data_IF_287247597922
#
_entry.id   IF_287247597922
#
_cell.length_a   1.000
_cell.length_b   1.000
_cell.length_c   1.000
_cell.angle_alpha   90.00
_cell.angle_beta   90.00
_cell.angle_gamma   90.00
#
_symmetry.space_group_name_H-M   'P 1'
#
loop_
_entity.id
_entity.type
_entity.pdbx_description
1 polymer ?
#
# COMPACT_ATOMS: atom_id res chain seq x y z
N UNK A 1 16.28 16.63 19.43
CA UNK A 1 15.27 16.64 17.93
C UNK A 1 14.15 17.40 18.28
N UNK A 2 13.33 18.24 17.80
CA UNK A 2 11.97 18.76 17.95
C UNK A 2 11.02 18.25 17.32
N UNK A 3 11.35 18.17 15.61
CA UNK A 3 10.21 17.56 14.94
C UNK A 3 10.93 16.43 13.34
N UNK A 4 10.52 15.84 13.29
CA UNK A 4 10.73 14.88 12.22
C UNK A 4 9.57 14.73 10.88
N UNK A 5 9.83 14.83 9.42
CA UNK A 5 9.21 15.23 8.59
C UNK A 5 9.31 13.71 7.94
N UNK A 6 8.53 12.65 7.11
CA UNK A 6 8.53 11.79 6.52
C UNK A 6 7.81 11.42 5.13
N UNK A 7 8.23 10.48 4.00
CA UNK A 7 6.96 10.10 3.53
C UNK A 7 6.81 8.80 3.26
N UNK A 8 5.64 8.41 3.37
CA UNK A 8 5.22 7.21 3.14
C UNK A 8 4.20 7.08 2.67
N UNK A 9 5.16 5.89 1.41
CA UNK A 9 4.87 5.31 0.23
C UNK A 9 3.95 4.36 0.01
N UNK A 10 2.85 4.34 -1.16
CA UNK A 10 1.68 3.86 -0.91
C UNK A 10 2.70 2.39 -1.45
N UNK A 11 1.80 1.40 -1.58
CA UNK A 11 2.01 -0.06 -2.02
C UNK A 11 1.06 -0.75 -3.61
N UNK A 12 1.81 -1.14 -4.30
CA UNK A 12 0.75 -1.89 -5.22
C UNK A 12 0.90 -3.35 -4.73
N UNK A 13 0.35 -4.14 -5.42
CA UNK A 13 0.45 -5.95 -5.59
C UNK A 13 0.54 -6.23 -6.97
N UNK A 14 1.80 -6.85 -6.99
CA UNK A 14 2.08 -7.26 -9.01
C UNK A 14 1.68 -8.83 -8.90
N UNK A 15 1.19 -9.49 -7.61
CA UNK A 15 0.31 -10.40 -8.00
C UNK A 15 -0.30 -10.50 -6.27
N UNK A 16 -1.52 -11.50 -6.00
CA UNK A 16 -2.14 -11.31 -4.99
C UNK A 16 -3.37 -12.20 -5.31
N UNK A 17 -2.52 -13.80 -4.56
CA UNK A 17 -3.27 -14.96 -4.65
C UNK A 17 -3.83 -15.72 -3.08
N UNK A 18 -5.03 -15.81 -3.38
CA UNK A 18 -5.63 -16.42 -1.91
C UNK A 18 -5.75 -17.69 -2.19
N UNK A 19 -5.72 -18.21 -0.75
CA UNK A 19 -5.28 -19.89 -0.64
C UNK A 19 -6.68 -20.76 -0.08
N UNK A 20 -6.68 -20.08 1.46
CA UNK A 20 -7.70 -20.39 2.09
C UNK A 20 -8.25 -20.15 3.19
N UNK A 21 -8.93 -20.29 4.15
CA UNK A 21 -9.68 -19.76 5.15
C UNK A 21 -8.93 -20.19 6.18
N UNK A 22 -7.99 -18.90 6.72
CA UNK A 22 -7.57 -19.91 8.36
C UNK A 22 -8.46 -19.79 9.98
N UNK A 23 -7.86 -20.77 10.77
CA UNK A 23 -8.90 -20.63 11.86
C UNK A 23 -8.93 -19.42 12.53
N UNK A 24 -8.01 -18.04 12.33
CA UNK A 24 -7.99 -17.46 13.30
C UNK A 24 -9.50 -15.93 12.05
N UNK A 25 -9.85 -16.31 10.65
CA UNK A 25 -10.61 -16.03 9.66
C UNK A 25 -10.05 -15.14 8.73
N UNK A 26 -8.88 -14.95 8.90
CA UNK A 26 -8.19 -14.16 7.86
C UNK A 26 -7.91 -15.18 7.05
N UNK A 27 -7.35 -14.72 5.84
CA UNK A 27 -7.01 -15.68 4.44
C UNK A 27 -5.83 -15.94 4.31
N UNK A 28 -5.09 -16.94 3.93
CA UNK A 28 -3.83 -17.34 3.91
C UNK A 28 -3.53 -16.76 2.72
N UNK A 29 -2.53 -15.94 2.52
CA UNK A 29 -1.94 -14.84 0.81
C UNK A 29 -0.52 -15.65 0.49
N UNK A 30 -0.51 -15.38 -0.90
CA UNK A 30 0.67 -15.41 -1.24
C UNK A 30 0.63 -13.80 -2.35
N UNK A 31 1.19 -12.55 -1.98
CA UNK A 31 1.22 -11.67 -2.64
C UNK A 31 2.56 -11.24 -2.93
N UNK A 32 2.82 -10.26 -4.27
CA UNK A 32 3.80 -9.91 -4.28
C UNK A 32 4.26 -8.25 -4.29
N UNK A 33 4.28 -7.62 -3.45
CA UNK A 33 4.23 -5.99 -3.16
C UNK A 33 5.26 -5.44 -3.44
N UNK A 34 5.39 -4.14 -3.73
CA UNK A 34 5.85 -3.20 -4.53
C UNK A 34 5.43 -1.78 -3.68
N UNK A 35 6.21 -1.13 -3.15
CA UNK A 35 6.50 0.49 -3.18
C UNK A 35 6.74 1.06 -4.32
N UNK A 36 5.81 2.25 -4.01
CA UNK A 36 5.33 3.37 -4.83
C UNK A 36 5.60 4.73 -4.78
N UNK A 37 6.20 5.71 -5.78
CA UNK A 37 6.49 6.78 -5.36
C UNK A 37 5.32 8.00 -5.02
N UNK A 38 3.84 7.41 -5.33
CA UNK A 38 2.57 7.98 -4.42
C UNK A 38 2.98 7.98 -2.98
N UNK A 39 3.10 9.47 -2.58
CA UNK A 39 3.49 9.08 -0.90
C UNK A 39 2.63 10.07 -0.07
N UNK A 40 1.92 9.88 0.79
CA UNK A 40 1.50 11.07 1.80
C UNK A 40 2.84 11.41 2.64
N UNK A 41 2.76 12.64 2.95
CA UNK A 41 3.31 13.36 3.86
C UNK A 41 3.01 13.30 5.36
N UNK A 42 3.80 12.89 6.49
CA UNK A 42 4.15 12.81 8.15
C UNK A 42 4.84 13.77 8.29
N UNK A 43 4.47 15.00 9.21
CA UNK A 43 5.26 15.80 9.97
C UNK A 43 4.66 15.51 11.47
N UNK A 44 5.70 15.47 12.33
CA UNK A 44 5.81 14.79 13.85
C UNK A 44 6.62 15.47 14.21
N UNK A 45 5.78 16.45 15.89
CA UNK A 45 6.66 16.91 16.76
C UNK A 45 6.14 16.62 17.94
N UNK A 46 7.57 17.00 18.77
CA UNK A 46 7.44 16.59 20.25
C UNK A 46 6.39 18.04 20.42
N UNK A 47 5.25 17.73 21.66
CA UNK A 47 4.69 18.90 22.39
C UNK A 47 4.91 18.31 24.23
N UNK A 48 4.76 19.51 24.85
CA UNK A 48 4.64 18.79 26.04
C UNK A 48 3.87 17.73 26.47
N UNK A 49 2.28 17.41 26.20
CA UNK A 49 1.72 16.91 26.37
C UNK A 49 0.97 16.42 26.15
N UNK A 50 0.39 14.28 25.66
CA UNK A 50 -0.99 14.45 24.90
C UNK A 50 -0.48 14.25 24.02
N UNK A 51 -1.57 14.32 22.65
CA UNK A 51 -1.56 13.75 21.37
C UNK A 51 -3.02 14.48 20.78
N UNK A 52 -2.02 14.98 19.48
CA UNK A 52 -2.46 15.92 18.83
C UNK A 52 -3.01 15.38 17.10
N UNK A 53 -3.85 15.23 16.47
CA UNK A 53 -3.52 14.85 15.25
C UNK A 53 -4.47 15.58 14.26
N UNK A 54 -4.08 15.96 12.74
CA UNK A 54 -4.13 16.92 12.03
C UNK A 54 -3.98 16.14 10.57
N UNK A 55 -4.97 16.21 9.32
CA UNK A 55 -4.96 16.03 8.38
C UNK A 55 -5.28 17.03 7.37
N UNK A 56 -4.90 16.77 6.80
CA UNK A 56 -5.38 17.17 5.34
C UNK A 56 -5.26 16.77 3.66
N UNK A 57 -6.22 16.73 2.93
CA UNK A 57 -7.37 17.96 3.27
C UNK A 57 -8.89 17.18 4.11
N UNK A 58 -8.95 18.60 4.81
CA UNK A 58 -9.96 17.54 5.83
C UNK A 58 -11.08 17.14 5.75
N UNK A 59 -11.06 16.76 4.51
CA UNK A 59 -12.17 15.77 3.60
C UNK A 59 -11.79 14.16 3.62
N UNK A 60 -10.32 14.24 3.53
CA UNK A 60 -9.84 13.10 3.68
C UNK A 60 -10.75 11.92 4.74
N UNK A 61 -10.76 11.04 4.02
CA UNK A 61 -11.55 9.96 5.21
C UNK A 61 -10.53 9.06 6.01
N UNK A 62 -10.34 9.92 7.03
CA UNK A 62 -9.12 8.92 8.15
C UNK A 62 -9.89 8.40 8.91
N UNK A 63 -11.47 8.55 9.50
CA UNK A 63 -12.44 7.90 10.28
C UNK A 63 -12.07 8.95 11.49
N UNK A 64 -12.70 8.38 12.95
CA UNK A 64 -12.36 8.95 14.18
C UNK A 64 -11.25 8.80 14.57
N UNK A 65 -10.70 9.70 15.43
CA UNK A 65 -9.39 9.92 15.97
C UNK A 65 -8.58 8.42 16.69
N UNK A 66 -9.85 7.82 17.43
CA UNK A 66 -9.53 6.44 18.27
C UNK A 66 -9.27 5.49 16.95
N UNK A 67 -10.01 5.70 16.28
CA UNK A 67 -9.67 4.30 14.62
C UNK A 67 -8.72 4.86 13.91
N UNK A 68 -8.06 5.45 13.91
CA UNK A 68 -6.88 6.24 13.17
C UNK A 68 -5.77 5.65 13.39
N UNK A 69 -5.09 5.05 12.13
CA UNK A 69 -4.23 3.99 12.39
C UNK A 69 -2.63 4.29 13.04
N UNK A 70 -2.08 6.18 12.86
CA UNK A 70 -1.31 6.78 13.23
C UNK A 70 -1.25 6.93 14.95
N UNK A 71 -2.72 7.17 15.32
CA UNK A 71 -2.97 6.79 17.10
C UNK A 71 -3.01 5.57 17.52
N UNK A 72 -3.14 4.46 16.62
CA UNK A 72 -2.85 3.24 17.09
C UNK A 72 -1.43 3.05 17.43
N UNK A 73 -0.82 3.14 16.17
CA UNK A 73 0.60 2.95 16.19
C UNK A 73 1.51 3.53 17.18
N UNK A 74 1.15 4.95 17.80
CA UNK A 74 1.80 5.21 18.83
C UNK A 74 1.28 4.65 20.15
N UNK A 75 -0.12 4.59 19.88
CA UNK A 75 -0.65 3.44 21.89
C UNK A 75 0.53 2.55 21.72
N UNK A 76 0.24 1.11 20.72
CA UNK A 76 1.21 0.13 20.49
C UNK A 76 2.41 0.90 21.11
N UNK A 77 3.33 1.41 20.41
CA UNK A 77 4.52 1.89 20.36
C UNK A 77 5.21 2.03 21.79
N UNK A 78 4.18 3.23 22.23
CA UNK A 78 4.20 3.44 23.88
C UNK A 78 4.21 2.46 25.25
N UNK A 79 2.75 1.65 24.33
CA UNK A 79 3.11 0.57 25.72
C UNK A 79 4.59 -0.54 25.33
N UNK A 80 4.59 -0.61 24.23
CA UNK A 80 6.15 -1.58 24.03
C UNK A 80 7.17 -0.85 24.53
N UNK A 81 7.14 -0.34 24.22
CA UNK A 81 8.56 0.88 25.23
C UNK A 81 8.65 1.92 26.64
N UNK A 82 6.97 1.40 27.37
CA UNK A 82 6.67 2.00 28.70
C UNK A 82 6.92 3.02 28.90
N UNK A 83 6.88 4.45 27.93
CA UNK A 83 7.28 5.56 28.19
C UNK A 83 6.12 6.31 26.65
N UNK A 84 5.75 7.96 27.84
CA UNK A 84 4.82 8.21 26.88
C UNK A 84 5.49 8.94 25.72
N UNK A 85 5.04 9.59 25.26
CA UNK A 85 5.39 9.85 23.34
C UNK A 85 4.30 10.94 23.07
N UNK A 86 4.48 12.21 23.81
CA UNK A 86 3.34 13.35 23.67
C UNK A 86 4.04 13.91 22.06
N UNK A 87 3.13 14.26 21.26
CA UNK A 87 3.35 14.49 19.83
C UNK A 87 2.28 15.08 19.23
N UNK A 88 2.56 15.89 18.25
CA UNK A 88 1.43 16.64 17.65
C UNK A 88 1.62 16.02 16.01
N UNK A 89 1.16 15.61 15.74
CA UNK A 89 1.07 15.18 14.27
C UNK A 89 0.31 15.58 12.38
N UNK A 90 0.80 15.81 12.04
CA UNK A 90 0.53 16.96 10.41
C UNK A 90 0.23 15.58 9.51
N UNK A 91 -0.97 15.12 9.15
CA UNK A 91 -0.45 14.33 8.07
C UNK A 91 -1.17 14.96 6.61
N UNK A 92 -0.44 15.05 5.57
CA UNK A 92 -0.67 15.63 4.00
C UNK A 92 -1.21 14.51 3.35
N UNK A 93 -2.79 13.73 3.12
CA UNK A 93 -2.79 13.15 2.48
C UNK A 93 -2.86 12.86 0.82
N UNK A 94 -2.42 11.84 0.51
CA UNK A 94 -2.58 11.82 -1.39
C UNK A 94 -2.46 10.69 -1.90
N UNK A 95 -2.65 9.42 -1.20
CA UNK A 95 -2.94 8.03 -1.08
C UNK A 95 -4.17 8.62 -0.66
N UNK A 96 -5.03 7.70 -1.82
CA UNK A 96 -6.76 7.38 -1.54
C UNK A 96 -6.92 6.65 -0.70
N UNK A 97 -8.09 7.05 -0.35
CA UNK A 97 -8.58 5.60 1.23
C UNK A 97 -9.44 5.12 0.41
N UNK A 98 -9.17 3.69 0.80
CA UNK A 98 -10.18 2.79 0.37
C UNK A 98 -9.95 1.83 -1.27
N UNK A 99 -8.72 2.37 -1.33
CA UNK A 99 -7.81 1.77 -2.86
C UNK A 99 -7.16 0.86 -2.54
N UNK A 100 -6.93 -0.02 -1.79
CA UNK A 100 -5.84 -1.45 -1.82
C UNK A 100 -4.82 -0.82 -2.39
N UNK A 101 -4.24 0.63 -1.77
CA UNK A 101 -2.85 1.23 -1.89
C UNK A 101 -2.11 1.21 -0.63
N UNK A 102 -2.76 0.75 0.35
CA UNK A 102 -2.49 1.09 2.12
C UNK A 102 -2.02 2.15 2.46
N UNK A 103 -3.01 3.65 2.27
CA UNK A 103 -2.31 4.09 2.75
C UNK A 103 -2.54 4.55 4.16
N UNK A 104 -3.46 3.98 5.12
CA UNK A 104 -3.57 4.13 6.26
C UNK A 104 -2.07 3.22 6.88
N UNK A 105 -1.98 2.15 6.40
CA UNK A 105 -0.56 1.26 6.90
C UNK A 105 0.76 2.08 6.56
N UNK A 106 0.64 3.03 5.36
CA UNK A 106 1.67 3.67 5.08
C UNK A 106 1.95 5.02 6.08
N UNK A 107 0.76 5.76 6.48
CA UNK A 107 0.46 6.30 7.72
C UNK A 107 1.20 5.79 8.78
N UNK A 108 0.70 4.59 9.38
CA UNK A 108 1.32 4.14 10.85
C UNK A 108 3.03 3.74 11.03
N UNK A 109 3.33 3.20 9.45
CA UNK A 109 4.56 2.63 9.29
C UNK A 109 5.42 4.44 9.30
N UNK A 110 4.93 5.02 8.92
CA UNK A 110 6.03 6.57 9.19
C UNK A 110 5.60 6.91 10.46
N UNK A 111 4.61 6.87 11.10
CA UNK A 111 4.36 7.16 12.68
C UNK A 111 5.47 6.28 13.27
N UNK A 112 5.43 4.93 13.29
CA UNK A 112 6.39 3.90 14.06
C UNK A 112 7.83 4.66 13.91
N UNK A 113 8.17 4.67 12.43
CA UNK A 113 9.60 5.09 12.24
C UNK A 113 9.84 6.53 12.61
N UNK A 114 9.06 7.45 12.53
CA UNK A 114 9.30 8.96 12.96
C UNK A 114 9.33 9.38 14.44
N UNK A 115 8.40 8.13 14.97
CA UNK A 115 8.85 8.31 16.58
C UNK A 115 9.62 7.48 17.29
N UNK A 116 10.03 6.46 16.65
CA UNK A 116 11.41 5.81 16.93
C UNK A 116 12.64 6.97 16.56
N UNK A 117 12.81 7.89 15.59
CA UNK A 117 13.42 8.66 15.53
C UNK A 117 13.57 9.98 16.11
N UNK A 118 12.29 10.24 16.35
CA UNK A 118 12.01 11.31 17.04
C UNK A 118 12.50 11.40 18.54
N UNK A 119 12.05 10.08 19.25
CA UNK A 119 12.59 9.45 20.68
C UNK A 119 13.70 9.32 20.74
N UNK A 120 14.44 8.62 20.21
CA UNK A 120 16.04 7.93 19.76
C UNK A 120 15.69 6.38 20.71
N UNK A 121 14.27 5.99 20.14
CA UNK A 121 13.94 4.85 21.20
C UNK A 121 15.21 3.38 20.39
N UNK A 122 15.68 3.78 19.80
CA UNK A 122 17.14 2.53 19.01
C UNK A 122 16.40 1.51 18.69
N UNK A 123 14.64 1.35 18.21
CA UNK A 123 13.96 -0.02 17.86
C UNK A 123 14.83 -0.64 16.31
N UNK A 124 14.53 -1.48 16.67
CA UNK A 124 15.19 -2.17 15.00
C UNK A 124 14.11 -2.54 14.26
N UNK A 125 14.11 -2.48 12.86
CA UNK A 125 12.99 -2.55 11.68
C UNK A 125 12.24 -3.41 12.05
N UNK A 126 12.59 -4.89 12.70
CA UNK A 126 11.84 -6.27 13.24
C UNK A 126 11.20 -5.67 14.27
N UNK A 127 11.39 -4.91 14.82
CA UNK A 127 10.72 -4.62 16.47
C UNK A 127 9.49 -3.99 16.04
N UNK A 128 9.82 -2.84 14.96
CA UNK A 128 8.94 -1.92 14.70
C UNK A 128 7.77 -2.68 13.60
N UNK A 129 8.21 -3.62 12.61
CA UNK A 129 7.12 -4.40 11.99
C UNK A 129 6.78 -5.33 12.98
N UNK A 130 7.13 -6.09 14.06
CA UNK A 130 6.17 -6.50 15.17
C UNK A 130 5.41 -5.57 15.62
N UNK A 131 5.25 -4.48 15.91
CA UNK A 131 4.50 -3.59 16.51
C UNK A 131 3.61 -2.93 15.06
N UNK A 132 3.90 -2.77 14.23
CA UNK A 132 3.01 -2.38 13.20
C UNK A 132 1.94 -3.32 12.71
N UNK A 133 2.50 -4.60 12.95
CA UNK A 133 1.53 -5.95 12.80
C UNK A 133 0.14 -5.78 13.60
N UNK A 134 0.25 -5.64 14.47
CA UNK A 134 -0.82 -5.84 15.57
C UNK A 134 -1.94 -3.84 15.03
N UNK A 135 -1.35 -3.31 13.96
CA UNK A 135 -2.30 -2.05 13.43
C UNK A 135 -2.55 -2.96 12.23
N UNK A 136 -1.87 -3.42 11.96
CA UNK A 136 -2.40 -4.12 9.96
C UNK A 136 -1.51 -5.17 9.59
N UNK A 137 -2.06 -5.97 8.70
CA UNK A 137 -1.28 -6.61 7.78
C UNK A 137 -0.16 -5.61 6.82
N UNK A 138 -0.34 -4.76 6.12
CA UNK A 138 0.46 -4.46 5.52
C UNK A 138 1.69 -3.33 6.15
N UNK A 139 1.15 -2.72 7.51
CA UNK A 139 2.67 -2.23 8.43
C UNK A 139 3.69 -2.67 7.83
N UNK A 140 3.88 -3.48 8.57
CA UNK A 140 4.96 -4.31 8.28
C UNK A 140 5.87 -4.16 6.53
N UNK A 141 4.92 -4.39 5.58
CA UNK A 141 5.55 -4.41 4.55
C UNK A 141 5.86 -2.87 4.28
N UNK A 142 4.58 -1.85 4.58
CA UNK A 142 5.31 -0.46 4.39
C UNK A 142 6.13 0.34 5.28
N UNK A 143 6.79 -0.43 6.47
CA UNK A 143 7.81 0.06 7.32
C UNK A 143 9.21 -0.62 6.20
N UNK A 144 9.41 -1.94 5.95
CA UNK A 144 10.50 -2.06 5.41
C UNK A 144 10.85 -1.46 4.04
N UNK A 145 9.21 -1.31 2.83
CA UNK A 145 9.17 -1.07 1.68
C UNK A 145 10.10 -1.97 0.60
N UNK A 146 9.72 -1.24 -0.78
CA UNK A 146 10.67 -1.94 -1.69
C UNK A 146 10.01 -3.18 -2.32
N UNK A 147 10.73 -4.31 -3.05
CA UNK A 147 9.76 -5.48 -3.59
C UNK A 147 9.66 -6.97 -2.27
N UNK A 148 8.77 -6.82 -1.98
CA UNK A 148 8.83 -8.27 -1.41
C UNK A 148 7.47 -9.35 -1.56
N UNK A 149 7.75 -10.48 -1.47
CA UNK A 149 6.93 -11.69 -0.94
C UNK A 149 6.32 -11.19 0.60
N UNK A 150 5.10 -11.15 0.42
CA UNK A 150 4.36 -11.54 1.70
C UNK A 150 3.52 -12.81 1.50
N UNK A 151 4.07 -13.76 2.46
CA UNK A 151 3.02 -15.07 2.82
C UNK A 151 2.21 -14.73 3.90
N UNK A 152 1.54 -15.84 4.23
CA UNK A 152 0.56 -15.85 5.99
C UNK A 152 -0.75 -14.89 5.59
N UNK A 153 -0.90 -13.59 6.28
CA UNK A 153 -1.82 -12.51 6.03
C UNK A 153 -1.56 -11.39 5.10
N UNK A 154 0.65 -11.18 4.53
CA UNK A 154 0.91 -10.40 4.02
C UNK A 154 1.97 -10.11 4.69
N UNK A 155 2.31 -10.58 5.81
CA UNK A 155 3.29 -10.33 7.22
C UNK A 155 4.64 -10.69 7.01
N UNK A 156 4.88 -12.05 6.07
CA UNK A 156 6.08 -13.08 6.63
C UNK A 156 6.27 -12.31 5.42
N UNK A 157 7.37 -11.48 5.39
CA UNK A 157 8.49 -10.81 4.24
C UNK A 157 9.18 -11.54 4.01
N UNK A 158 9.50 -11.84 2.90
CA UNK A 158 10.93 -12.53 1.73
C UNK A 158 10.98 -11.02 1.00
N UNK A 159 12.39 -10.47 0.92
CA UNK A 159 12.92 -9.84 -0.30
C UNK A 159 12.95 -10.21 -1.19
N UNK A 160 12.40 -9.42 -2.03
CA UNK A 160 12.85 -9.73 -3.60
C UNK A 160 13.69 -8.79 -4.34
N UNK A 161 14.50 -9.01 -5.21
CA UNK A 161 15.19 -7.63 -6.40
C UNK A 161 14.21 -6.82 -6.70
N UNK A 162 14.84 -5.46 -6.81
CA UNK A 162 14.01 -4.56 -7.16
C UNK A 162 13.76 -4.79 -8.56
N UNK A 163 12.47 -4.51 -9.38
CA UNK A 163 12.11 -5.02 -10.48
C UNK A 163 13.12 -3.97 -11.38
N UNK A 164 13.00 -4.57 -12.99
CA UNK A 164 13.64 -3.52 -13.96
C UNK A 164 12.55 -2.00 -14.30
N UNK A 165 13.77 -1.01 -14.27
CA UNK A 165 12.94 0.42 -14.84
C UNK A 165 11.79 0.30 -15.12
N UNK A 166 10.21 0.83 -14.46
CA UNK A 166 9.14 0.40 -15.39
C UNK A 166 8.58 1.92 -14.63
N UNK A 167 7.48 2.48 -15.12
CA UNK A 167 6.75 3.54 -14.79
C UNK A 167 4.90 3.06 -14.41
N UNK A 168 4.34 3.64 -13.40
CA UNK A 168 3.36 2.85 -12.76
C UNK A 168 1.92 4.00 -13.45
N UNK A 169 1.06 4.25 -13.90
CA UNK A 169 -0.13 5.02 -14.01
C UNK A 169 -0.89 3.98 -13.47
N UNK A 170 -1.31 5.20 -12.09
CA UNK A 170 -2.71 4.26 -11.07
C UNK A 170 -3.13 5.31 -11.06
N UNK A 171 -4.87 4.48 -11.05
CA UNK A 171 -5.77 5.37 -11.15
C UNK A 171 -6.98 4.47 -10.51
N UNK A 172 -7.69 5.31 -9.49
CA UNK A 172 -8.97 5.12 -8.65
C UNK A 172 -10.27 5.48 -8.88
N UNK A 173 -11.21 4.77 -9.30
CA UNK A 173 -12.58 5.69 -9.40
C UNK A 173 -13.21 6.05 -7.93
N UNK A 174 -14.26 6.72 -8.17
CA UNK A 174 -14.62 7.36 -6.90
C UNK A 174 -15.15 6.50 -5.99
N UNK A 175 -15.83 5.39 -6.23
CA UNK A 175 -16.11 4.08 -5.78
C UNK A 175 -15.12 3.62 -4.83
N UNK A 176 -15.19 3.52 -3.78
CA UNK A 176 -14.70 2.28 -2.31
C UNK A 176 -15.34 0.97 -2.29
N UNK A 177 -14.29 0.43 -1.79
CA UNK A 177 -15.16 -0.93 -1.18
C UNK A 177 -14.69 -1.36 -0.04
N UNK A 178 -15.30 -2.20 1.15
CA UNK A 178 -14.39 -2.51 2.16
C UNK A 178 -14.19 -3.83 1.94
N UNK A 179 -12.56 -3.98 2.32
CA UNK A 179 -11.97 -5.09 2.08
C UNK A 179 -13.08 -6.50 2.66
N UNK A 180 -13.14 -6.75 4.06
CA UNK A 180 -14.14 -7.36 4.58
C UNK A 180 -15.64 -8.02 3.64
N UNK A 181 -16.24 -7.22 2.83
CA UNK A 181 -16.37 -7.49 2.09
C UNK A 181 -16.34 -7.92 0.89
N UNK A 182 -15.31 -7.61 0.09
CA UNK A 182 -14.69 -8.65 -0.91
C UNK A 182 -14.18 -10.21 -0.58
N UNK A 183 -13.73 -10.06 0.64
CA UNK A 183 -12.99 -11.55 1.01
C UNK A 183 -14.53 -12.35 0.94
N UNK A 184 -15.14 -11.70 1.58
CA UNK A 184 -16.83 -12.79 1.77
C UNK A 184 -17.09 -12.73 0.79
N UNK A 185 -17.44 -12.01 -0.32
CA UNK A 185 -17.98 -12.11 -1.26
C UNK A 185 -16.58 -13.39 -2.61
N UNK A 186 -15.67 -13.30 -2.49
CA UNK A 186 -14.79 -14.24 -2.83
C UNK A 186 -15.07 -15.32 -2.19
N UNK A 187 -15.44 -16.01 -1.40
CA UNK A 187 -15.42 -17.31 -0.63
C UNK A 187 -16.89 -17.95 -1.28
N UNK A 188 -17.53 -17.35 -1.47
CA UNK A 188 -19.23 -17.74 -1.78
C UNK A 188 -18.75 -17.48 -3.88
N UNK A 189 -17.66 -17.09 -4.62
CA UNK A 189 -17.32 -17.92 -5.94
C UNK A 189 -17.01 -18.83 -6.33
N UNK A 190 -17.12 -19.69 -7.31
CA UNK A 190 -16.23 -20.59 -8.22
C UNK A 190 -15.06 -20.40 -8.14
N UNK A 191 -13.95 -21.26 -8.01
CA UNK A 191 -12.74 -20.68 -8.05
C UNK A 191 -12.15 -21.25 -9.52
N UNK A 192 -11.69 -19.89 -9.90
CA UNK A 192 -11.57 -19.76 -11.44
C UNK A 192 -9.51 -20.01 -11.37
N UNK A 193 -9.08 -19.92 -12.20
CA UNK A 193 -7.26 -19.70 -12.69
C UNK A 193 -6.95 -18.51 -11.90
N UNK A 194 -5.90 -18.65 -11.20
CA UNK A 194 -5.17 -17.98 -9.95
C UNK A 194 -4.24 -17.19 -10.54
N UNK A 195 -4.08 -15.83 -10.19
CA UNK A 195 -2.55 -15.28 -10.67
C UNK A 195 -1.49 -16.17 -9.57
N UNK A 196 -0.13 -15.96 -10.29
CA UNK A 196 0.98 -16.99 -9.22
C UNK A 196 1.80 -15.87 -8.89
N UNK A 197 1.86 -16.17 -7.66
CA UNK A 197 3.03 -14.99 -6.79
C UNK A 197 4.34 -15.84 -7.32
N UNK A 198 4.79 -16.53 -7.31
CA UNK A 198 5.85 -17.50 -7.41
C UNK A 198 6.34 -16.94 -9.17
N UNK A 199 4.89 -16.66 -10.31
CA UNK A 199 5.69 -16.56 -11.65
C UNK A 199 5.97 -14.98 -11.25
N UNK A 200 5.34 -14.31 -11.08
CA UNK A 200 5.94 -12.71 -10.68
C UNK A 200 7.64 -13.02 -10.12
N UNK A 201 7.70 -13.70 -8.77
CA UNK A 201 9.02 -13.63 -8.21
C UNK A 201 9.91 -14.39 -9.10
N UNK A 202 9.80 -14.63 -9.89
CA UNK A 202 10.69 -15.72 -11.23
C UNK A 202 11.08 -14.78 -12.06
N UNK A 203 10.07 -13.63 -12.60
CA UNK A 203 9.99 -12.82 -13.62
C UNK A 203 10.86 -11.53 -13.10
N UNK A 204 10.98 -11.00 -11.68
CA UNK A 204 11.69 -10.42 -11.29
C UNK A 204 12.59 -10.62 -11.01
N UNK A 205 12.92 -12.03 -10.42
CA UNK A 205 14.77 -12.63 -10.24
C UNK A 205 15.08 -13.28 -11.88
N UNK A 206 14.82 -12.76 -12.90
CA UNK A 206 15.19 -12.90 -14.50
C UNK A 206 15.56 -11.58 -14.78
N UNK A 207 15.18 -10.24 -14.05
CA UNK A 207 15.01 -9.13 -14.31
C UNK A 207 14.36 -8.47 -15.76
N UNK A 208 12.99 -9.44 -16.08
CA UNK A 208 12.29 -8.91 -17.10
C UNK A 208 11.18 -8.69 -17.10
N UNK A 209 11.23 -7.69 -17.58
CA UNK A 209 9.81 -6.45 -17.18
C UNK A 209 8.71 -7.13 -18.45
N UNK A 210 8.97 -7.76 -19.38
CA UNK A 210 7.50 -8.39 -20.50
C UNK A 210 7.50 -9.30 -19.10
N UNK A 211 7.65 -10.38 -18.84
CA UNK A 211 7.39 -11.69 -18.39
C UNK A 211 6.84 -11.04 -16.34
N UNK A 212 7.25 -9.96 -16.12
CA UNK A 212 6.53 -9.46 -14.88
C UNK A 212 5.15 -8.75 -15.31
N UNK A 213 4.95 -7.93 -16.08
CA UNK A 213 3.84 -7.54 -16.77
C UNK A 213 2.94 -8.30 -17.19
N UNK A 214 3.09 -9.77 -17.58
CA UNK A 214 2.48 -10.69 -18.45
C UNK A 214 1.34 -11.32 -16.94
N UNK A 215 2.61 -11.56 -16.08
CA UNK A 215 2.25 -12.25 -14.87
C UNK A 215 1.25 -11.71 -13.75
N UNK A 216 0.65 -10.13 -13.91
CA UNK A 216 0.75 -9.37 -12.94
C UNK A 216 -0.90 -10.06 -12.57
N UNK A 217 -1.80 -10.07 -11.53
CA UNK A 217 -2.76 -10.32 -11.27
C UNK A 217 -3.01 -10.29 -9.39
N UNK A 218 -4.36 -10.63 -9.91
CA UNK A 218 -5.57 -10.27 -8.21
C UNK A 218 -6.62 -11.42 -7.71
N UNK A 219 -6.46 -12.01 -7.14
CA UNK A 219 -7.71 -13.08 -6.99
C UNK A 219 -9.20 -12.39 -6.75
N UNK A 220 -8.92 -11.31 -5.72
CA UNK A 220 -10.27 -10.60 -5.64
C UNK A 220 -10.42 -9.22 -6.48
N UNK A 221 -9.98 -9.46 -7.71
CA UNK A 221 -9.58 -8.49 -8.98
C UNK A 221 -11.31 -8.48 -9.49
N UNK A 222 -11.68 -9.99 -9.76
CA UNK A 222 -12.89 -10.61 -10.63
C UNK A 222 -14.52 -10.54 -9.76
N UNK A 223 -13.87 -10.52 -8.52
CA UNK A 223 -15.30 -9.68 -7.51
C UNK A 223 -15.08 -8.01 -7.23
N UNK A 224 -14.39 -7.66 -7.19
CA UNK A 224 -14.48 -6.01 -7.04
C UNK A 224 -15.05 -5.35 -8.33
N UNK A 225 -14.56 -6.14 -9.91
CA UNK A 225 -15.25 -6.08 -11.04
C UNK A 225 -16.44 -5.80 -11.26
N UNK A 226 -16.84 -7.06 -10.58
CA UNK A 226 -18.84 -7.10 -10.38
C UNK A 226 -19.45 -6.24 -9.62
N UNK A 227 -19.01 -5.72 -8.17
CA UNK A 227 -19.32 -4.73 -7.24
C UNK A 227 -18.51 -3.62 -7.72
N UNK A 228 -17.98 -3.04 -8.60
CA UNK A 228 -17.53 -1.74 -8.84
C UNK A 228 -16.68 -1.97 -10.27
N UNK A 229 -18.08 -2.05 -11.66
CA UNK A 229 -17.45 -2.17 -12.70
C UNK A 229 -16.41 -0.83 -13.55
N UNK A 230 -16.55 0.24 -12.40
CA UNK A 230 -15.38 1.13 -13.13
C UNK A 230 -14.06 0.15 -13.27
N UNK A 231 -13.42 -0.84 -12.04
CA UNK A 231 -12.19 -1.23 -12.25
C UNK A 231 -11.94 -2.28 -13.29
N UNK A 232 -13.05 -2.65 -13.95
CA UNK A 232 -13.14 -3.33 -15.19
C UNK A 232 -12.57 -2.38 -16.20
N UNK A 233 -13.46 -0.61 -16.89
CA UNK A 233 -13.07 -0.29 -17.44
C UNK A 233 -11.76 0.32 -17.59
N UNK A 234 -11.13 0.81 -16.77
CA UNK A 234 -9.89 1.38 -15.90
C UNK A 234 -9.06 0.39 -16.72
N UNK A 235 -8.69 -1.28 -16.49
CA UNK A 235 -8.12 -1.91 -16.10
C UNK A 235 -7.98 -2.06 -17.95
N UNK A 236 -9.23 -2.10 -18.75
CA UNK A 236 -9.26 -2.12 -20.17
C UNK A 236 -8.25 -0.50 -20.89
N UNK A 237 -8.71 0.29 -20.43
CA UNK A 237 -8.42 1.54 -20.95
C UNK A 237 -7.21 1.51 -21.09
N UNK A 238 -6.25 1.37 -19.46
CA UNK A 238 -4.70 1.38 -19.63
C UNK A 238 -4.17 0.12 -20.39
N UNK A 239 -4.69 -0.29 -20.60
CA UNK A 239 -4.23 -1.78 -21.80
C UNK A 239 -4.31 -1.07 -23.26
N UNK A 240 -5.50 -0.60 -23.68
CA UNK A 240 -5.53 -0.09 -24.40
C UNK A 240 -4.67 1.40 -24.62
N UNK A 241 -4.24 2.54 -23.74
CA UNK A 241 -3.25 3.06 -23.78
C UNK A 241 -1.83 2.64 -24.16
N UNK A 242 -1.60 1.45 -23.87
CA UNK A 242 -0.28 0.32 -24.19
C UNK A 242 0.51 0.21 -23.05
N UNK A 243 -0.52 -0.19 -22.16
CA UNK A 243 0.32 -1.16 -20.75
C UNK A 243 0.93 -2.53 -20.98
N UNK A 244 1.93 -2.21 -20.68
CA UNK A 244 2.05 -3.56 -20.80
C UNK A 244 1.48 -5.00 -20.16
N UNK A 245 1.19 -4.81 -19.32
CA UNK A 245 0.43 -5.37 -18.28
C UNK A 245 -0.81 -4.54 -17.22
N UNK A 246 -1.74 -4.65 -16.85
CA UNK A 246 -2.60 -4.07 -15.63
C UNK A 246 -3.11 -4.95 -14.73
N UNK A 247 -3.41 -4.77 -13.36
CA UNK A 247 -4.33 -5.13 -12.64
C UNK A 247 -4.84 -4.22 -11.27
N UNK A 248 -5.42 -4.80 -11.05
CA UNK A 248 -6.19 -4.22 -9.41
C UNK A 248 -5.09 -4.55 -8.13
N UNK A 249 -4.87 -3.04 -7.27
CA UNK A 249 -3.87 -3.44 -6.37
C UNK A 249 -5.02 -3.96 -5.05
N UNK A 250 -4.51 -4.73 -4.13
CA UNK A 250 -5.15 -5.24 -2.71
C UNK A 250 -6.53 -5.61 -3.35
N UNK A 251 -7.64 -5.01 -2.19
CA UNK A 251 -9.22 -5.46 -2.86
C UNK A 251 -9.42 -4.44 -3.22
N UNK A 252 -8.77 -3.36 -4.00
CA UNK A 252 -9.08 -2.67 -4.79
C UNK A 252 -9.79 -0.95 -4.05
N UNK A 253 -10.06 -0.06 -4.57
CA UNK A 253 -10.47 -0.36 -6.30
C UNK A 253 -9.34 0.54 -7.41
N UNK A 254 -8.13 0.70 -7.05
CA UNK A 254 -6.97 1.30 -7.48
C UNK A 254 -6.55 0.25 -8.51
N UNK A 255 -6.52 0.37 -9.35
CA UNK A 255 -6.09 -0.25 -10.61
C UNK A 255 -5.09 0.86 -11.52
N UNK A 256 -3.88 -0.47 -11.56
CA UNK A 256 -2.62 0.31 -12.07
C UNK A 256 -2.08 -0.35 -13.48
N UNK A 257 -1.32 0.00 -14.50
CA UNK A 257 -0.91 -0.81 -15.67
C UNK A 257 0.29 -0.07 -15.41
N UNK A 258 1.59 -0.94 -16.07
CA UNK A 258 3.12 -0.90 -16.38
C UNK A 258 3.19 -0.60 -17.36
N UNK A 259 4.50 0.15 -17.41
CA UNK A 259 4.36 1.47 -18.67
C UNK A 259 6.34 0.93 -18.99
N UNK A 260 6.93 0.76 -19.95
CA UNK A 260 8.56 0.79 -20.19
C UNK A 260 8.90 1.96 -20.09
N UNK A 261 8.27 2.74 -20.60
CA UNK A 261 9.13 4.73 -20.21
C UNK A 261 8.05 5.70 -19.74
N UNK A 262 8.41 6.78 -19.14
CA UNK A 262 7.63 8.06 -18.57
C UNK A 262 6.53 8.53 -19.72
N UNK A 263 7.04 8.26 -20.69
CA UNK A 263 6.33 9.44 -22.07
C UNK A 263 5.01 8.71 -22.39
N UNK A 264 5.61 7.20 -22.31
CA UNK A 264 4.30 6.23 -22.76
C UNK A 264 3.04 6.37 -21.66
N UNK A 265 3.60 6.17 -20.35
CA UNK A 265 2.68 6.42 -18.99
C UNK A 265 2.40 7.83 -18.95
N UNK A 266 2.85 9.11 -18.98
CA UNK A 266 2.17 10.14 -19.97
C UNK A 266 0.91 10.96 -20.30
N UNK A 267 1.63 9.99 -21.53
CA UNK A 267 0.32 9.75 -22.64
C UNK A 267 -0.98 9.29 -22.41
N UNK A 268 -0.68 7.59 -21.37
CA UNK A 268 -2.14 7.17 -21.07
C UNK A 268 -2.82 8.05 -19.68
N UNK A 269 -1.97 8.84 -19.11
CA UNK A 269 -2.83 9.58 -17.85
C UNK A 269 -3.62 10.43 -18.96
N UNK A 270 -3.20 11.25 -20.16
CA UNK A 270 -4.12 12.15 -20.89
C UNK A 270 -5.53 11.23 -21.13
N UNK A 271 -5.42 10.51 -21.57
CA UNK A 271 -6.69 8.94 -22.20
C UNK A 271 -7.53 8.92 -21.22
N UNK A 272 -7.23 8.99 -19.69
CA UNK A 272 -7.91 8.88 -18.42
C UNK A 272 -9.14 9.65 -18.39
N UNK A 273 -10.19 9.55 -18.11
CA UNK A 273 -11.52 10.39 -17.17
C UNK A 273 -11.04 11.21 -16.39
N UNK A 274 -11.09 12.68 -16.62
CA UNK A 274 -10.24 14.16 -15.56
C UNK A 274 -10.91 13.67 -13.86
N UNK A 275 -11.91 12.70 -14.07
CA UNK A 275 -12.78 12.91 -12.58
C UNK A 275 -12.37 11.74 -11.75
N UNK A 276 -11.05 10.91 -12.23
CA UNK A 276 -10.49 10.16 -11.79
C UNK A 276 -8.77 10.49 -10.81
N UNK A 277 -8.73 10.15 -10.19
CA UNK A 277 -7.54 10.13 -9.51
C UNK A 277 -6.70 9.53 -9.78
N UNK A 278 -5.88 10.03 -10.55
CA UNK A 278 -4.97 9.59 -11.80
C UNK A 278 -3.83 9.90 -11.85
N UNK A 279 -2.28 9.21 -11.38
CA UNK A 279 -1.06 9.69 -11.46
C UNK A 279 -0.01 8.40 -12.09
N UNK A 280 0.96 9.21 -13.01
CA UNK A 280 2.46 8.26 -13.15
C UNK A 280 3.33 8.66 -11.78
N UNK A 281 3.47 7.05 -11.44
CA UNK A 281 4.57 7.06 -10.07
C UNK A 281 5.73 5.69 -11.20
N UNK A 282 6.97 5.86 -9.99
CA UNK A 282 7.34 4.47 -10.28
C UNK A 282 7.84 3.98 -8.99
N UNK A 283 8.36 2.39 -9.09
CA UNK A 283 8.57 1.84 -7.81
C UNK A 283 10.10 2.81 -6.91
N UNK A 284 10.09 2.11 -5.50
CA UNK A 284 10.72 2.48 -4.37
C UNK A 284 11.03 1.55 -3.99
N UNK A 285 12.40 1.81 -3.47
CA UNK A 285 13.28 0.74 -2.53
C UNK A 285 13.12 0.82 -1.40
N UNK A 286 11.99 2.00 -0.53
CA UNK A 286 11.52 2.49 0.96
C UNK A 286 10.26 2.48 0.83
N UNK A 287 9.57 2.16 2.27
CA UNK A 287 8.14 1.96 2.47
C UNK A 287 7.92 3.63 3.12
N UNK A 288 9.05 4.09 3.94
CA UNK A 288 8.88 5.16 4.64
C UNK A 288 10.86 6.16 4.32
N UNK A 289 10.69 7.17 4.19
CA UNK A 289 11.73 8.26 4.14
C UNK A 289 11.67 9.35 4.95
N UNK A 290 12.87 9.52 5.88
CA UNK A 290 12.91 10.94 7.14
C UNK A 290 13.52 11.75 5.58
N UNK A 291 12.68 12.66 5.52
CA UNK A 291 13.16 13.98 4.66
C UNK A 291 13.58 15.27 4.83
N UNK A 292 13.46 15.13 6.10
CA UNK A 292 14.18 16.46 7.79
C UNK A 292 13.91 15.66 8.94
N UNK A 293 15.03 16.22 9.05
CA UNK A 293 15.16 15.96 11.18
C UNK A 293 15.23 17.54 11.88
#
# INVERSE_FOLDING_TARGET
>A
MTNVSLQAFAKVNYALEVHGIRDDGYHEISTVMQSISLADNVEIERIREGFELSVEPVYAEVGPLEENTVHEARRLLEGFVSIELPVKVHLRKRIPARSGLGGGSADAAAALAGLNELFELGLSEAELQRIGLQVGADVPFCIRGGTALGEGIGEILTPLPAPPQHYLVVAKPASGVQTNRIYRTYDQRPKGDKPSAYQVVRALRAGNLAALSTELGNDLQPVTKRLVPEVRELEERLLEAGALGAAMSGSGTAVYGVFGSETEAKAAVKGLPTRLLVGVYEPMPHGVEIIHR
#
